data_IF_360914977043
#
_entry.id   IF_360914977043
#
_cell.length_a   1.000
_cell.length_b   1.000
_cell.length_c   1.000
_cell.angle_alpha   90.00
_cell.angle_beta   90.00
_cell.angle_gamma   90.00
#
_symmetry.space_group_name_H-M   'P 1'
#
loop_
_entity.id
_entity.type
_entity.pdbx_description
1 polymer ?
#
# COMPACT_ATOMS: atom_id res chain seq x y z
N UNK A 1 -0.56 10.55 9.81
CA UNK A 1 -0.23 10.37 8.46
C UNK A 1 -0.02 9.45 7.58
N UNK A 2 -0.62 9.36 6.22
CA UNK A 2 -0.91 8.26 5.63
C UNK A 2 -1.45 8.42 4.23
N UNK A 3 -1.47 7.92 3.74
CA UNK A 3 -2.48 8.26 1.84
C UNK A 3 -3.55 6.71 2.35
N UNK A 4 -4.52 7.20 2.22
CA UNK A 4 -5.62 6.39 2.13
C UNK A 4 -6.17 6.09 0.84
N UNK A 5 -6.55 4.86 0.11
CA UNK A 5 -7.19 4.52 -0.99
C UNK A 5 -8.76 4.29 -1.44
N UNK A 6 -9.36 4.20 -1.77
CA UNK A 6 -10.31 3.85 -1.88
C UNK A 6 -10.64 2.98 -2.79
N UNK A 7 -10.50 1.75 -3.00
CA UNK A 7 -10.73 0.83 -4.29
C UNK A 7 -12.05 0.76 -5.12
N UNK A 8 -12.40 -0.34 -5.69
CA UNK A 8 -13.82 -0.54 -5.90
C UNK A 8 -14.28 -1.61 -4.78
N UNK A 9 -15.60 -1.71 -5.25
CA UNK A 9 -16.09 -3.04 -4.21
C UNK A 9 -16.00 -2.73 -2.86
N UNK A 10 -15.61 -1.21 -2.23
CA UNK A 10 -15.63 -0.68 -0.84
C UNK A 10 -14.09 -1.37 -0.25
N UNK A 11 -13.00 -1.91 -1.35
CA UNK A 11 -11.71 -2.12 -1.09
C UNK A 11 -10.80 -1.07 -0.64
N UNK A 12 -9.87 -1.07 0.18
CA UNK A 12 -9.24 0.07 0.77
C UNK A 12 -7.62 -0.50 0.65
N UNK A 13 -6.34 0.61 0.57
CA UNK A 13 -5.28 0.64 1.03
C UNK A 13 -5.41 1.72 1.73
N UNK A 14 -4.15 1.25 2.90
CA UNK A 14 -3.68 2.49 3.35
C UNK A 14 -1.82 2.17 3.50
N UNK A 15 -1.37 3.56 2.50
CA UNK A 15 0.19 3.74 2.67
C UNK A 15 0.42 4.65 4.03
N UNK A 16 1.36 4.01 4.49
CA UNK A 16 2.09 4.80 5.66
C UNK A 16 4.19 4.93 5.84
N UNK A 17 4.65 5.57 6.24
CA UNK A 17 5.61 5.61 5.76
C UNK A 17 5.81 5.32 7.84
N UNK A 18 7.01 4.42 7.81
CA UNK A 18 7.38 4.65 9.18
C UNK A 18 8.15 5.60 9.98
N UNK A 19 7.77 6.15 10.71
CA UNK A 19 8.67 7.36 11.90
C UNK A 19 9.83 6.81 12.28
N UNK A 20 10.36 5.43 12.48
CA UNK A 20 11.28 5.15 13.02
C UNK A 20 12.11 4.21 12.48
N UNK A 21 11.21 3.50 11.22
CA UNK A 21 12.24 2.91 11.02
C UNK A 21 12.34 2.83 9.20
N UNK A 22 13.39 2.43 8.48
CA UNK A 22 13.44 2.66 6.86
C UNK A 22 12.18 1.96 6.32
N UNK A 23 10.92 1.94 7.06
CA UNK A 23 10.28 0.98 5.55
C UNK A 23 8.46 1.87 5.46
N UNK A 24 8.20 1.55 4.52
CA UNK A 24 6.56 1.52 4.32
C UNK A 24 5.49 0.54 4.28
N UNK A 25 4.58 0.76 5.65
CA UNK A 25 3.57 -0.15 5.79
C UNK A 25 2.28 0.13 5.02
N UNK A 26 2.19 -1.11 4.28
CA UNK A 26 0.37 -1.13 3.57
C UNK A 26 -0.62 -2.14 4.11
N UNK A 27 -1.62 -1.45 4.85
CA UNK A 27 -2.78 -2.41 5.10
C UNK A 27 -3.55 -2.07 4.17
N UNK A 28 -4.20 -3.50 3.71
CA UNK A 28 -5.57 -3.41 2.76
C UNK A 28 -6.57 -4.29 3.41
N UNK A 29 -7.69 -3.79 3.01
CA UNK A 29 -8.98 -4.84 3.20
C UNK A 29 -10.04 -4.87 1.97
N UNK A 30 -10.36 -6.13 1.81
CA UNK A 30 -10.79 -6.04 0.69
C UNK A 30 -12.04 -7.38 0.80
N UNK A 31 -12.84 -7.44 0.37
CA UNK A 31 -14.41 -8.70 0.30
C UNK A 31 -14.17 -9.43 -0.35
N UNK A 32 -12.67 -9.96 -1.28
CA UNK A 32 -11.88 -11.03 -1.51
C UNK A 32 -10.76 -12.38 -1.10
N UNK A 33 -10.38 -12.64 -0.68
CA UNK A 33 -8.88 -13.57 -0.29
C UNK A 33 -8.45 -13.89 -1.24
N UNK A 34 -8.69 -13.75 -2.51
CA UNK A 34 -8.05 -13.88 -3.76
C UNK A 34 -7.43 -12.68 -4.06
N UNK A 35 -8.19 -11.35 -4.03
CA UNK A 35 -7.75 -9.80 -4.35
C UNK A 35 -6.36 -8.99 -3.77
N UNK A 36 -6.67 -10.06 -2.33
CA UNK A 36 -5.58 -9.87 -1.17
C UNK A 36 -4.21 -10.27 -1.77
N UNK A 37 -4.22 -10.65 -2.11
CA UNK A 37 -2.45 -11.37 -2.83
C UNK A 37 -2.16 -10.84 -3.99
N UNK A 38 -3.34 -10.61 -4.52
CA UNK A 38 -2.70 -9.62 -6.25
C UNK A 38 -3.00 -7.97 -5.70
N UNK A 39 -3.44 -7.28 -5.07
CA UNK A 39 -2.89 -6.17 -4.27
C UNK A 39 -1.55 -6.35 -3.88
N UNK A 40 -1.58 -6.82 -3.16
CA UNK A 40 -0.43 -6.84 -1.63
C UNK A 40 0.77 -6.61 -3.22
N UNK A 41 0.77 -7.98 -3.70
CA UNK A 41 1.98 -7.80 -5.40
C UNK A 41 1.99 -6.49 -6.04
N UNK A 42 0.57 -5.84 -6.04
CA UNK A 42 0.54 -4.93 -7.05
C UNK A 42 1.29 -3.59 -6.18
N UNK A 43 0.47 -3.49 -4.94
CA UNK A 43 1.52 -2.48 -4.04
C UNK A 43 3.13 -2.65 -4.18
N UNK A 44 3.37 -3.99 -3.67
CA UNK A 44 5.00 -4.31 -3.18
C UNK A 44 5.37 -4.05 -4.72
N UNK A 45 5.39 -4.23 -5.80
CA UNK A 45 5.71 -3.93 -7.34
C UNK A 45 5.98 -2.45 -7.47
N UNK A 46 4.70 -1.49 -6.76
CA UNK A 46 4.96 -0.34 -6.96
C UNK A 46 5.60 0.56 -6.00
N UNK A 47 5.98 0.07 -4.61
CA UNK A 47 7.00 0.68 -3.84
C UNK A 47 8.27 0.61 -4.55
N UNK A 48 8.76 -0.35 -4.57
CA UNK A 48 9.54 -0.83 -5.38
C UNK A 48 10.77 -0.32 -6.45
N UNK A 49 9.28 0.64 -7.57
CA UNK A 49 9.71 1.70 -8.34
C UNK A 49 9.84 2.47 -7.64
N UNK A 50 9.69 3.02 -6.82
CA UNK A 50 9.51 4.53 -5.90
C UNK A 50 11.08 4.81 -6.12
N UNK A 51 11.61 6.02 -6.67
CA UNK A 51 12.55 6.52 -6.34
C UNK A 51 12.48 7.11 -4.91
N UNK A 52 13.49 7.63 -4.22
CA UNK A 52 13.91 8.41 -2.94
C UNK A 52 13.67 9.98 -3.83
N UNK A 53 12.82 10.87 -3.27
CA UNK A 53 12.71 12.39 -3.70
C UNK A 53 13.80 12.65 -3.24
N UNK A 54 15.01 12.90 -4.14
CA UNK A 54 16.05 13.64 -3.45
C UNK A 54 15.69 15.51 -3.75
N UNK A 55 15.03 15.64 -2.11
CA UNK A 55 14.90 16.95 -1.77
C UNK A 55 16.12 17.68 -1.36
#
# INVERSE_FOLDING_TARGET
DGIKLYLEEGSWILLRPSGTEPLIRVYLETNSPRKVAQIAEAMERSIRQLKPVNT
#
